data_IF_473121758640
#
_entry.id   IF_473121758640
#
_cell.length_a   1.000
_cell.length_b   1.000
_cell.length_c   1.000
_cell.angle_alpha   90.00
_cell.angle_beta   90.00
_cell.angle_gamma   90.00
#
_symmetry.space_group_name_H-M   'P 1'
#
loop_
_entity.id
_entity.type
_entity.pdbx_description
1 polymer ?
#
# COMPACT_ATOMS: atom_id res chain seq x y z
N UNK A 1 -2.26 5.13 3.33
CA UNK A 1 -2.47 5.29 4.57
C UNK A 1 -1.09 5.05 4.94
N UNK A 2 -0.90 5.99 6.04
CA UNK A 2 0.53 6.06 6.84
C UNK A 2 0.54 5.26 7.85
N UNK A 3 1.53 4.53 7.50
CA UNK A 3 1.62 3.41 8.82
C UNK A 3 3.14 3.17 9.34
N UNK A 4 3.29 2.83 10.43
CA UNK A 4 4.68 2.16 11.33
C UNK A 4 5.87 1.97 9.93
N UNK A 5 7.12 2.23 10.28
CA UNK A 5 7.91 2.04 8.86
C UNK A 5 7.81 2.97 7.54
N UNK A 6 6.60 3.31 7.34
CA UNK A 6 6.84 5.05 6.30
C UNK A 6 7.81 5.88 6.11
N UNK A 7 8.22 5.80 5.08
CA UNK A 7 9.54 7.23 4.69
C UNK A 7 8.81 8.31 4.74
N UNK A 8 8.53 9.58 4.94
CA UNK A 8 8.10 10.80 4.95
C UNK A 8 8.81 11.93 4.46
N UNK A 9 8.28 12.75 3.43
CA UNK A 9 9.68 13.94 3.05
C UNK A 9 8.90 15.27 3.60
N UNK A 10 9.56 16.04 3.91
CA UNK A 10 9.49 17.70 4.12
C UNK A 10 8.98 18.43 2.57
N UNK A 11 7.92 18.80 2.73
CA UNK A 11 7.78 19.34 1.66
C UNK A 11 7.49 20.93 1.65
N UNK A 12 6.85 21.37 2.65
CA UNK A 12 6.56 22.58 3.30
C UNK A 12 7.13 23.21 4.63
N UNK A 13 8.04 24.15 4.79
CA UNK A 13 9.19 24.45 6.25
C UNK A 13 7.83 24.28 6.88
N UNK A 14 8.70 24.16 8.37
CA UNK A 14 7.51 24.12 9.74
C UNK A 14 8.16 24.99 10.70
N UNK A 15 7.27 26.25 10.76
CA UNK A 15 8.07 27.10 11.69
C UNK A 15 8.50 26.72 13.06
N UNK A 16 9.80 27.22 13.40
CA UNK A 16 10.56 27.03 14.78
C UNK A 16 11.24 25.72 14.21
N UNK A 17 11.43 24.99 13.14
CA UNK A 17 12.16 23.50 13.33
C UNK A 17 13.00 24.28 12.05
N UNK A 18 13.81 25.00 12.34
CA UNK A 18 15.28 25.43 11.44
C UNK A 18 16.41 24.26 11.45
N UNK A 19 16.47 23.07 12.20
CA UNK A 19 17.29 21.97 11.44
C UNK A 19 16.82 21.20 10.02
N UNK A 20 15.64 21.02 10.02
CA UNK A 20 14.73 20.80 9.15
C UNK A 20 14.96 21.12 7.93
N UNK A 21 15.22 20.60 6.72
CA UNK A 21 15.16 20.98 5.45
C UNK A 21 13.80 20.62 4.29
N UNK A 22 13.56 21.46 3.54
CA UNK A 22 12.31 20.64 2.64
C UNK A 22 12.95 19.76 1.44
N UNK A 23 12.70 18.90 1.66
CA UNK A 23 13.36 17.46 0.93
C UNK A 23 13.68 16.24 1.79
N UNK A 24 13.91 16.86 3.16
CA UNK A 24 14.62 15.82 4.23
C UNK A 24 13.62 14.66 4.50
N UNK A 25 13.85 13.45 4.74
CA UNK A 25 13.39 12.26 4.75
C UNK A 25 13.25 11.84 5.93
N UNK A 26 12.61 11.30 6.54
CA UNK A 26 12.10 11.17 7.89
C UNK A 26 11.29 9.51 8.07
N UNK A 27 11.55 8.93 9.28
CA UNK A 27 11.09 7.31 9.19
C UNK A 27 9.95 7.31 10.28
N UNK A 28 8.61 7.01 9.84
CA UNK A 28 7.69 6.62 11.10
C UNK A 28 7.82 5.42 12.17
N UNK A 29 8.08 5.76 13.05
CA UNK A 29 8.10 4.99 14.27
C UNK A 29 6.94 4.11 15.00
N UNK A 30 5.93 5.15 14.62
CA UNK A 30 4.84 4.99 15.49
C UNK A 30 3.59 5.94 15.25
N UNK A 31 2.35 5.57 15.27
CA UNK A 31 1.42 5.90 15.12
C UNK A 31 0.30 5.50 15.94
N UNK A 32 -0.17 6.55 16.81
CA UNK A 32 -0.95 6.32 18.48
C UNK A 32 -2.39 6.24 18.03
N UNK A 33 -3.31 5.93 18.82
CA UNK A 33 -4.80 5.90 18.69
C UNK A 33 -5.31 7.50 18.09
N UNK A 34 -4.62 8.02 19.31
CA UNK A 34 -5.24 10.00 19.02
C UNK A 34 -4.65 10.46 17.89
N UNK A 35 -4.01 9.68 16.47
CA UNK A 35 -3.49 10.06 15.53
C UNK A 35 -2.07 10.78 15.79
N UNK A 36 -1.44 10.98 16.70
CA UNK A 36 -0.14 11.07 17.06
C UNK A 36 0.86 10.54 16.28
N UNK A 37 1.98 11.31 14.69
CA UNK A 37 2.66 10.31 14.79
C UNK A 37 4.25 10.46 15.19
N UNK A 38 4.94 9.21 15.60
CA UNK A 38 6.48 9.73 15.98
C UNK A 38 7.44 8.62 15.21
N UNK A 39 8.32 9.96 14.64
CA UNK A 39 9.24 9.87 13.30
C UNK A 39 10.54 9.50 14.17
N UNK A 40 11.37 9.49 13.20
CA UNK A 40 12.69 9.78 13.52
C UNK A 40 13.74 10.29 12.39
N UNK A 41 14.57 11.23 13.08
CA UNK A 41 15.44 11.89 11.73
C UNK A 41 16.57 11.57 12.09
N UNK A 42 17.91 11.33 11.38
CA UNK A 42 19.19 11.94 11.72
C UNK A 42 19.56 12.94 13.29
N UNK A 43 18.74 13.88 13.68
CA UNK A 43 18.44 15.30 14.18
C UNK A 43 17.93 14.53 15.53
N UNK A 44 17.71 13.54 15.65
CA UNK A 44 16.64 12.71 16.99
C UNK A 44 15.42 12.29 16.16
N UNK A 45 14.51 12.53 17.22
CA UNK A 45 12.84 11.67 17.31
C UNK A 45 12.24 12.96 17.44
N UNK A 46 11.21 12.78 16.56
CA UNK A 46 10.08 13.45 16.99
C UNK A 46 7.97 13.66 16.76
N UNK A 47 7.33 14.07 17.40
CA UNK A 47 5.95 13.94 17.25
C UNK A 47 5.35 14.72 16.20
N UNK A 48 3.93 14.46 15.75
CA UNK A 48 3.37 15.69 15.05
C UNK A 48 1.79 14.83 15.28
N UNK A 49 1.12 15.85 14.73
CA UNK A 49 -0.38 15.73 14.67
C UNK A 49 -0.69 15.36 12.92
N UNK A 50 -1.49 14.17 13.03
CA UNK A 50 -2.01 14.10 11.60
C UNK A 50 -2.42 15.42 10.95
N UNK A 51 -2.54 16.21 11.06
CA UNK A 51 -2.94 17.93 10.39
C UNK A 51 -1.84 18.52 10.02
N UNK A 52 -0.64 18.20 10.64
CA UNK A 52 0.48 19.26 10.44
C UNK A 52 0.90 17.99 9.48
N UNK A 53 1.30 16.46 9.45
CA UNK A 53 1.42 15.96 8.37
C UNK A 53 1.19 15.95 7.45
N UNK A 54 -0.29 16.58 7.37
CA UNK A 54 -1.09 16.93 6.21
C UNK A 54 -0.09 18.19 5.59
N UNK A 55 0.07 19.24 6.92
CA UNK A 55 0.21 20.29 5.82
C UNK A 55 1.68 20.63 5.36
N UNK A 56 2.47 19.69 5.97
CA UNK A 56 4.16 19.61 5.69
C UNK A 56 4.83 18.82 5.19
N UNK A 57 3.93 17.39 4.92
CA UNK A 57 4.62 16.53 4.33
C UNK A 57 3.95 15.38 3.78
N UNK A 58 4.49 14.92 2.86
CA UNK A 58 4.02 14.06 1.76
C UNK A 58 4.82 12.45 2.56
N UNK A 59 3.86 11.17 2.26
CA UNK A 59 4.78 9.79 2.07
C UNK A 59 5.72 9.85 0.96
N UNK A 60 7.17 9.89 1.82
CA UNK A 60 8.10 10.22 0.16
C UNK A 60 8.09 8.65 -0.09
N UNK A 61 7.40 8.34 -1.13
CA UNK A 61 7.11 7.44 -2.16
C UNK A 61 8.41 6.39 -2.54
N UNK A 62 9.43 5.86 -1.80
CA UNK A 62 10.16 4.49 -2.12
C UNK A 62 9.40 3.55 -2.66
N UNK A 63 7.96 3.78 -2.95
CA UNK A 63 7.60 2.96 -3.58
C UNK A 63 7.99 3.24 -5.19
N UNK A 64 8.92 2.69 -6.05
CA UNK A 64 8.90 2.44 -7.10
C UNK A 64 7.50 2.19 -7.68
N UNK A 65 6.76 3.14 -8.71
CA UNK A 65 5.25 2.58 -9.01
C UNK A 65 6.12 1.16 -9.79
N UNK A 66 5.65 -0.25 -8.91
CA UNK A 66 5.53 -1.65 -9.98
C UNK A 66 4.94 -1.10 -10.87
N UNK A 67 6.06 -1.22 -11.81
CA UNK A 67 4.92 -1.26 -13.39
C UNK A 67 4.29 -2.55 -13.45
N UNK A 68 2.43 -2.66 -12.89
CA UNK A 68 2.66 -4.52 -13.00
C UNK A 68 1.82 -4.44 -14.34
N UNK A 69 2.63 -4.97 -15.05
CA UNK A 69 2.31 -5.21 -16.32
C UNK A 69 1.01 -6.44 -16.35
N UNK A 70 0.33 -5.86 -16.66
CA UNK A 70 -1.00 -7.39 -16.93
C UNK A 70 -0.82 -8.96 -17.56
N UNK A 71 -0.96 -9.78 -17.22
CA UNK A 71 -1.14 -10.85 -18.08
C UNK A 71 -1.96 -10.80 -19.08
N UNK A 72 -2.30 -11.65 -19.92
CA UNK A 72 -3.39 -12.17 -20.68
C UNK A 72 -4.03 -12.92 -20.09
N UNK A 73 -5.64 -12.61 -20.59
CA UNK A 73 -6.37 -13.66 -20.02
C UNK A 73 -6.36 -15.00 -20.22
N UNK A 74 -6.12 -15.22 -19.09
CA UNK A 74 -6.23 -17.01 -19.31
C UNK A 74 -7.67 -17.86 -18.63
N UNK A 75 -8.14 -18.67 -19.43
CA UNK A 75 -9.26 -19.91 -19.32
C UNK A 75 -8.82 -20.45 -18.25
N UNK A 76 -9.63 -21.04 -17.65
CA UNK A 76 -9.61 -22.11 -16.30
C UNK A 76 -10.75 -23.09 -15.85
N UNK A 77 -10.88 -24.28 -15.91
CA UNK A 77 -11.79 -25.04 -15.06
C UNK A 77 -11.75 -24.90 -13.88
N UNK A 78 -12.45 -24.85 -13.12
CA UNK A 78 -12.36 -24.75 -11.66
C UNK A 78 -12.03 -26.37 -11.20
N UNK A 79 -11.22 -27.00 -10.37
CA UNK A 79 -11.21 -28.26 -10.75
C UNK A 79 -12.47 -29.32 -9.42
N UNK A 80 -12.65 -27.88 -8.62
CA UNK A 80 -14.07 -28.56 -7.73
C UNK A 80 -15.50 -28.20 -8.12
N UNK A 81 -15.60 -27.56 -9.24
CA UNK A 81 -16.72 -26.80 -9.48
C UNK A 81 -17.16 -27.21 -11.01
N UNK A 82 -16.18 -27.51 -12.21
CA UNK A 82 -16.40 -28.19 -13.06
C UNK A 82 -16.97 -26.32 -14.06
N UNK A 83 -16.39 -25.53 -13.14
CA UNK A 83 -17.37 -24.38 -14.09
C UNK A 83 -15.55 -23.34 -14.88
N UNK A 84 -16.05 -23.25 -15.82
CA UNK A 84 -15.38 -22.38 -16.58
C UNK A 84 -15.18 -20.89 -16.33
N UNK A 85 -14.39 -20.62 -15.96
CA UNK A 85 -13.91 -18.84 -16.29
C UNK A 85 -12.47 -18.34 -16.60
N UNK A 86 -12.60 -17.03 -16.84
CA UNK A 86 -11.55 -16.59 -17.66
C UNK A 86 -10.65 -15.44 -16.58
N UNK A 87 -9.32 -15.15 -16.39
CA UNK A 87 -9.07 -14.28 -15.13
C UNK A 87 -7.52 -13.54 -16.14
N UNK A 88 -7.54 -12.39 -15.51
CA UNK A 88 -5.89 -12.05 -15.63
C UNK A 88 -5.35 -11.07 -14.51
N UNK A 89 -3.86 -10.79 -14.45
CA UNK A 89 -3.90 -10.23 -13.00
C UNK A 89 -2.50 -9.49 -13.29
N UNK A 90 -2.33 -8.51 -12.94
CA UNK A 90 -0.77 -8.18 -12.66
C UNK A 90 0.32 -7.99 -11.25
N UNK A 91 0.20 -9.58 -10.99
CA UNK A 91 0.82 -9.80 -9.62
C UNK A 91 0.67 -8.52 -8.53
N UNK A 92 -1.01 -8.41 -8.40
CA UNK A 92 -1.59 -7.37 -7.08
C UNK A 92 -2.86 -7.27 -7.14
N UNK A 93 -3.39 -7.28 -7.97
CA UNK A 93 -4.76 -7.43 -8.59
C UNK A 93 -5.33 -8.74 -9.75
N UNK A 94 -6.48 -8.98 -9.52
CA UNK A 94 -6.90 -10.17 -9.86
C UNK A 94 -8.15 -10.01 -10.76
N UNK A 95 -8.54 -10.33 -11.92
CA UNK A 95 -9.84 -9.84 -12.35
C UNK A 95 -10.15 -10.90 -12.55
N UNK A 96 -11.53 -11.37 -12.79
CA UNK A 96 -12.07 -12.36 -12.80
C UNK A 96 -13.40 -12.31 -14.23
N UNK A 97 -13.67 -13.37 -15.04
CA UNK A 97 -14.95 -13.01 -15.93
C UNK A 97 -15.23 -14.41 -16.09
N UNK A 98 -16.89 -14.47 -15.93
CA UNK A 98 -17.59 -15.73 -16.58
C UNK A 98 -19.14 -14.70 -16.66
N UNK A 99 -19.47 -15.80 -18.00
CA UNK A 99 -20.96 -15.52 -18.33
C UNK A 99 -21.81 -13.59 -18.52
N UNK A 100 -20.65 -13.41 -19.25
CA UNK A 100 -20.41 -11.71 -18.90
C UNK A 100 -20.48 -10.52 -17.55
N UNK A 101 -20.60 -11.48 -16.49
CA UNK A 101 -20.22 -11.23 -15.20
C UNK A 101 -18.48 -10.87 -15.21
N UNK A 102 -17.82 -9.86 -14.61
CA UNK A 102 -16.83 -9.12 -13.84
C UNK A 102 -16.36 -9.28 -12.26
N UNK A 103 -15.84 -9.73 -11.75
CA UNK A 103 -15.06 -9.66 -10.22
C UNK A 103 -14.19 -9.28 -10.64
N UNK A 104 -13.62 -8.69 -9.48
CA UNK A 104 -11.80 -8.28 -8.69
C UNK A 104 -11.58 -8.09 -7.95
N UNK A 105 -10.35 -8.72 -7.33
CA UNK A 105 -10.01 -8.51 -5.92
C UNK A 105 -8.04 -8.03 -5.72
N UNK A 106 -7.97 -7.38 -5.24
CA UNK A 106 -6.36 -6.63 -4.85
C UNK A 106 -5.91 -7.23 -3.35
N UNK A 107 -4.52 -6.86 -3.37
CA UNK A 107 -3.71 -7.68 -2.48
C UNK A 107 -3.23 -6.12 -1.69
N UNK A 108 -3.24 -5.88 -0.14
CA UNK A 108 -2.93 -4.34 0.21
C UNK A 108 -1.31 -4.59 -0.16
N UNK A 109 -0.63 -3.32 -0.14
CA UNK A 109 0.67 -3.08 -0.89
C UNK A 109 1.74 -4.01 -0.04
N UNK A 110 1.74 -4.46 0.84
CA UNK A 110 2.66 -4.97 1.74
C UNK A 110 2.59 -6.66 1.89
N UNK A 111 1.33 -7.13 0.65
CA UNK A 111 1.14 -8.42 0.71
C UNK A 111 1.60 -9.24 -0.36
N UNK A 112 2.29 -10.30 -0.03
CA UNK A 112 2.78 -11.05 -1.22
C UNK A 112 1.74 -11.86 -2.34
N UNK A 113 1.61 -11.22 -3.26
CA UNK A 113 0.14 -11.49 -4.16
C UNK A 113 1.35 -13.23 -4.85
N UNK A 114 -0.36 -14.02 -4.31
CA UNK A 114 0.04 -15.66 -4.62
C UNK A 114 -1.59 -15.90 -5.52
N UNK A 115 -1.67 -16.27 -6.63
CA UNK A 115 -2.67 -16.82 -7.04
C UNK A 115 -2.89 -18.21 -7.10
N UNK A 116 -2.13 -18.79 -6.44
CA UNK A 116 -2.71 -20.29 -5.99
C UNK A 116 -3.06 -20.01 -4.92
N UNK A 117 -2.94 -19.64 -3.78
CA UNK A 117 -3.20 -19.28 -2.49
C UNK A 117 -4.80 -18.65 -2.36
N UNK A 118 -5.48 -18.26 -3.19
CA UNK A 118 -6.84 -17.36 -3.59
C UNK A 118 -8.07 -18.27 -2.90
N UNK A 119 -7.40 -19.95 -2.59
CA UNK A 119 -8.63 -20.59 -2.72
C UNK A 119 -9.17 -21.56 -1.51
N UNK A 120 -9.02 -21.45 -0.48
CA UNK A 120 -8.79 -21.63 0.75
C UNK A 120 -9.00 -20.48 1.55
N UNK A 121 -10.00 -19.97 1.74
CA UNK A 121 -10.98 -19.38 3.27
C UNK A 121 -12.00 -20.72 3.17
N UNK A 122 -11.91 -21.45 4.17
CA UNK A 122 -12.44 -22.29 5.42
C UNK A 122 -13.86 -21.18 5.11
N UNK A 123 -15.03 -21.81 5.00
CA UNK A 123 -16.10 -20.94 5.06
C UNK A 123 -16.51 -20.89 6.82
N UNK A 124 -16.52 -19.57 7.02
CA UNK A 124 -17.47 -20.01 8.77
C UNK A 124 -18.75 -20.44 8.91
#
# INVERSE_FOLDING_TARGET
MLIKGDKIKLIKEVDGLRVFKVGDIFTVINIYNDGTIHFKTDYGMGFMSYSEFKEHFEIANNKEKRKYTWSNWTTIVSPNLHILYTYKTNNKKVIVKKDGVKASATCHDTDVFNLQNSAESPLL
#
